data_IF_964346215641
#
_entry.id   IF_964346215641
#
_cell.length_a   1.000
_cell.length_b   1.000
_cell.length_c   1.000
_cell.angle_alpha   90.00
_cell.angle_beta   90.00
_cell.angle_gamma   90.00
#
_symmetry.space_group_name_H-M   'P 1'
#
loop_
_entity.id
_entity.type
_entity.pdbx_description
1 polymer ?
#
# COMPACT_ATOMS: atom_id res chain seq x y z
N UNK A 1 -21.30 81.67 20.77
CA UNK A 1 -20.40 81.13 20.89
C UNK A 1 -20.89 79.48 21.58
N UNK A 2 -21.06 78.15 20.91
CA UNK A 2 -21.91 77.29 21.28
C UNK A 2 -20.87 76.14 20.97
N UNK A 3 -20.33 75.36 21.71
CA UNK A 3 -19.44 74.09 21.84
C UNK A 3 -19.97 73.16 21.76
N UNK A 4 -20.19 72.01 21.07
CA UNK A 4 -20.22 70.30 21.01
C UNK A 4 -19.17 69.97 21.43
N UNK A 5 -19.84 69.66 22.86
CA UNK A 5 -18.58 68.10 23.05
C UNK A 5 -19.28 66.67 22.46
N UNK A 6 -18.46 66.27 21.78
CA UNK A 6 -18.54 64.87 21.24
C UNK A 6 -17.73 63.65 21.80
N UNK A 7 -18.61 62.85 23.07
CA UNK A 7 -17.79 61.84 23.75
C UNK A 7 -17.12 60.99 23.14
N UNK A 8 -15.76 60.25 22.57
CA UNK A 8 -15.56 59.18 21.91
C UNK A 8 -15.99 57.79 22.84
N UNK A 9 -16.68 57.05 22.49
CA UNK A 9 -16.41 55.57 23.40
C UNK A 9 -15.25 54.67 22.92
N UNK A 10 -14.09 54.79 23.59
CA UNK A 10 -13.58 53.57 22.86
C UNK A 10 -13.84 51.97 23.17
N UNK A 11 -14.05 52.01 22.07
CA UNK A 11 -14.26 49.85 22.18
C UNK A 11 -12.81 49.52 22.26
N UNK A 12 -13.06 48.72 23.49
CA UNK A 12 -11.83 47.52 24.09
C UNK A 12 -11.75 46.47 22.87
N UNK A 13 -11.19 46.18 21.68
CA UNK A 13 -10.47 44.85 20.95
C UNK A 13 -10.08 44.11 21.92
N UNK A 14 -11.03 42.83 22.60
CA UNK A 14 -10.17 41.27 22.74
C UNK A 14 -9.39 41.23 21.98
N UNK A 15 -8.07 40.92 22.19
CA UNK A 15 -6.81 40.12 21.26
C UNK A 15 -7.31 38.89 21.82
N UNK A 16 -7.81 38.06 21.05
CA UNK A 16 -7.79 37.05 20.83
C UNK A 16 -6.67 36.33 20.78
N UNK A 17 -6.17 35.27 21.33
CA UNK A 17 -5.04 34.73 21.37
C UNK A 17 -4.86 33.63 20.59
N UNK A 18 -3.90 33.29 19.34
CA UNK A 18 -4.20 32.42 18.50
C UNK A 18 -4.23 31.56 19.03
N UNK A 19 -5.35 30.48 19.13
CA UNK A 19 -5.14 28.67 19.60
C UNK A 19 -3.79 27.86 18.43
N UNK A 20 -2.94 27.62 19.31
CA UNK A 20 -2.13 27.00 18.54
C UNK A 20 -2.71 25.54 18.44
N UNK A 21 -3.07 25.05 16.87
CA UNK A 21 -3.47 23.51 17.24
C UNK A 21 -2.35 22.51 17.33
N UNK A 22 -2.44 21.84 18.36
CA UNK A 22 -1.62 21.36 19.01
C UNK A 22 -1.16 19.93 17.64
N UNK A 23 0.00 19.70 17.84
CA UNK A 23 0.45 18.43 17.17
C UNK A 23 -0.15 17.29 17.41
N UNK A 24 -0.85 16.46 16.54
CA UNK A 24 -1.38 14.57 17.08
C UNK A 24 -0.11 13.91 16.51
N UNK A 25 0.32 13.58 17.63
CA UNK A 25 1.37 12.05 17.51
C UNK A 25 0.72 10.82 16.79
N UNK A 26 1.16 10.33 16.06
CA UNK A 26 0.86 9.23 15.56
C UNK A 26 1.48 7.95 15.56
N UNK A 27 3.06 7.93 15.65
CA UNK A 27 4.19 7.37 15.86
C UNK A 27 5.04 7.59 17.02
N UNK A 28 4.90 6.87 17.75
CA UNK A 28 5.91 7.48 19.02
C UNK A 28 6.51 5.70 19.20
N UNK A 29 7.75 6.06 20.21
CA UNK A 29 8.58 4.90 20.82
C UNK A 29 8.52 4.77 22.73
N UNK A 30 7.77 5.62 23.06
CA UNK A 30 7.64 6.21 24.86
C UNK A 30 6.88 4.92 25.64
N UNK A 31 6.44 3.70 24.00
CA UNK A 31 5.25 2.54 25.28
C UNK A 31 4.22 3.40 25.64
N UNK A 32 3.91 4.28 24.84
CA UNK A 32 2.31 5.45 25.00
C UNK A 32 1.71 4.38 23.92
N UNK A 33 0.07 3.61 24.40
CA UNK A 33 -0.21 2.97 23.46
C UNK A 33 -1.40 2.86 22.37
N UNK A 34 -1.37 4.66 22.43
CA UNK A 34 -2.28 4.63 21.28
C UNK A 34 -1.00 5.50 20.21
N UNK A 35 -0.04 5.24 19.83
CA UNK A 35 0.74 6.24 19.39
C UNK A 35 2.50 4.67 19.59
N UNK A 36 2.18 3.71 19.98
CA UNK A 36 3.66 2.21 19.71
C UNK A 36 2.58 1.58 19.34
N UNK A 37 3.28 1.46 18.31
CA UNK A 37 2.75 0.67 17.55
C UNK A 37 4.07 -0.53 17.22
N UNK A 38 3.46 -2.00 16.35
CA UNK A 38 4.57 -2.76 16.30
C UNK A 38 4.63 -2.86 14.40
N UNK A 39 5.84 -3.00 14.27
CA UNK A 39 6.59 -2.53 13.02
C UNK A 39 7.14 -3.81 12.18
N UNK A 40 6.60 -4.41 11.19
CA UNK A 40 7.10 -5.51 10.91
C UNK A 40 7.79 -5.13 9.52
N UNK A 41 9.04 -5.51 9.40
CA UNK A 41 9.92 -5.56 7.92
C UNK A 41 9.07 -5.92 7.21
N UNK A 42 9.45 -5.45 5.44
CA UNK A 42 8.88 -6.38 4.23
C UNK A 42 10.09 -5.83 3.65
N UNK A 43 10.79 -7.30 2.87
CA UNK A 43 12.29 -5.99 1.87
C UNK A 43 10.77 -7.16 0.57
N UNK A 44 11.79 -6.20 -0.71
CA UNK A 44 11.80 -6.85 -2.41
C UNK A 44 11.24 -8.58 -1.98
N UNK A 45 10.74 -8.93 -2.25
CA UNK A 45 10.03 -10.48 -2.63
C UNK A 45 10.85 -11.49 -3.12
N UNK A 46 10.66 -12.95 -2.85
CA UNK A 46 11.23 -14.46 -3.52
C UNK A 46 10.19 -14.11 -4.52
N UNK A 47 10.77 -14.36 -5.46
CA UNK A 47 10.85 -14.22 -7.31
C UNK A 47 11.97 -12.97 -7.94
N UNK A 48 12.86 -13.04 -7.82
CA UNK A 48 14.07 -12.07 -8.08
C UNK A 48 14.37 -10.41 -7.45
N UNK A 49 13.62 -10.87 -6.76
CA UNK A 49 13.92 -9.14 -5.50
C UNK A 49 15.39 -9.73 -4.85
N UNK A 50 16.39 -8.29 -4.51
CA UNK A 50 17.45 -8.96 -4.22
C UNK A 50 17.73 -7.72 -3.20
N UNK A 51 16.87 -6.62 -2.65
CA UNK A 51 17.28 -5.56 -1.86
C UNK A 51 17.17 -6.22 -0.30
N UNK A 52 17.55 -5.70 0.67
CA UNK A 52 17.90 -6.73 1.83
C UNK A 52 17.70 -5.29 2.94
N UNK A 53 17.28 -5.33 4.22
CA UNK A 53 16.91 -4.47 5.20
C UNK A 53 16.86 -5.39 6.29
N UNK A 54 16.54 -4.26 7.50
CA UNK A 54 16.30 -4.39 8.85
C UNK A 54 15.28 -3.21 9.53
N UNK A 55 14.55 -3.69 10.09
CA UNK A 55 13.93 -3.03 10.85
C UNK A 55 14.26 -2.75 12.33
N UNK A 56 14.92 -2.07 12.67
CA UNK A 56 14.98 -2.58 14.45
C UNK A 56 14.56 -1.57 15.29
N UNK A 57 13.43 -1.38 16.54
CA UNK A 57 13.43 -0.90 17.09
C UNK A 57 14.06 -0.46 18.63
N UNK A 58 14.88 1.14 19.15
CA UNK A 58 15.53 1.15 19.63
C UNK A 58 14.67 1.73 21.01
N UNK A 59 15.30 2.21 21.92
CA UNK A 59 14.23 2.52 23.36
C UNK A 59 13.59 3.84 23.40
N UNK A 60 13.96 4.97 22.66
CA UNK A 60 13.51 5.83 21.89
C UNK A 60 13.18 6.42 20.46
N UNK A 61 13.35 5.37 19.35
CA UNK A 61 13.38 5.38 17.85
C UNK A 61 13.37 4.24 16.93
N UNK A 62 13.04 4.06 16.02
CA UNK A 62 13.19 3.06 15.36
C UNK A 62 14.35 3.12 14.27
N UNK A 63 14.30 2.11 13.39
CA UNK A 63 15.44 2.15 12.58
C UNK A 63 15.40 1.06 10.93
N UNK A 64 15.28 1.60 10.24
CA UNK A 64 15.36 1.06 9.38
C UNK A 64 17.33 0.94 8.33
N UNK A 65 17.48 -0.39 8.28
CA UNK A 65 19.00 -0.20 7.29
C UNK A 65 19.24 -1.00 6.13
N UNK A 66 20.04 -1.06 5.49
CA UNK A 66 20.02 -1.58 4.35
C UNK A 66 20.57 -1.27 3.37
N UNK A 67 19.82 -1.96 1.87
CA UNK A 67 20.13 -1.70 0.42
C UNK A 67 19.41 -2.15 -0.33
N UNK A 68 19.03 -1.08 -1.27
CA UNK A 68 18.15 -1.39 -2.21
C UNK A 68 18.78 -1.27 -3.36
N UNK A 69 18.93 -2.77 -4.34
CA UNK A 69 19.51 -3.08 -5.81
C UNK A 69 18.15 -3.26 -6.96
N UNK A 70 18.87 -3.20 -7.86
CA UNK A 70 17.52 -3.54 -8.61
C UNK A 70 17.45 -4.95 -8.97
N UNK A 71 15.74 -5.41 -9.18
CA UNK A 71 15.49 -6.12 -9.57
C UNK A 71 15.84 -6.31 -10.82
N UNK A 72 16.54 -7.87 -11.33
CA UNK A 72 17.34 -8.29 -13.00
C UNK A 72 15.96 -8.05 -13.06
N UNK A 73 14.92 -8.97 -13.20
CA UNK A 73 13.78 -9.34 -13.99
C UNK A 73 13.08 -8.38 -14.15
N UNK A 74 12.82 -6.85 -13.53
CA UNK A 74 11.87 -5.80 -13.58
C UNK A 74 13.01 -4.61 -14.36
N UNK A 75 14.12 -4.76 -14.12
CA UNK A 75 15.30 -3.45 -14.35
C UNK A 75 14.64 -2.34 -13.52
N UNK A 76 14.31 -2.63 -12.52
CA UNK A 76 14.50 -1.79 -11.93
C UNK A 76 14.53 -1.55 -10.54
N UNK A 77 14.84 -0.60 -9.56
CA UNK A 77 14.82 -0.41 -8.08
C UNK A 77 13.78 -1.44 -7.32
N UNK A 78 13.98 -2.24 -6.34
CA UNK A 78 13.74 -2.79 -5.22
C UNK A 78 13.11 -2.14 -4.33
N UNK A 79 12.85 -2.70 -3.05
CA UNK A 79 12.53 -1.90 -2.19
C UNK A 79 12.59 -3.09 -0.95
N UNK A 80 12.57 -1.96 -0.07
CA UNK A 80 12.24 -2.41 1.58
C UNK A 80 11.73 -1.38 2.28
N UNK A 81 11.58 -2.19 3.20
CA UNK A 81 9.99 -1.08 3.74
C UNK A 81 9.57 -1.74 5.78
N UNK A 82 8.90 -0.91 6.50
CA UNK A 82 8.83 -0.96 7.56
C UNK A 82 7.32 -0.59 7.85
N UNK A 83 6.68 -1.43 8.37
CA UNK A 83 4.95 -0.67 8.62
C UNK A 83 3.94 -1.20 9.51
N UNK A 84 3.83 -0.81 10.21
CA UNK A 84 2.95 -0.57 11.25
C UNK A 84 1.32 -0.41 11.06
N UNK A 85 0.23 -1.34 11.07
CA UNK A 85 -1.18 -1.57 11.33
C UNK A 85 -1.87 -1.54 12.81
N UNK A 86 -2.18 -0.52 12.70
CA UNK A 86 -2.99 -0.20 14.15
C UNK A 86 -4.49 0.53 13.66
N UNK A 87 -4.62 1.21 15.50
CA UNK A 87 -5.29 2.37 15.16
C UNK A 87 -5.28 3.44 15.38
N UNK A 88 -4.90 4.67 15.24
CA UNK A 88 -4.13 5.90 15.13
C UNK A 88 -5.12 7.00 15.45
N UNK A 89 -4.70 7.92 16.60
CA UNK A 89 -5.46 8.90 17.17
C UNK A 89 -6.04 9.70 15.27
N UNK A 90 -7.15 10.12 15.83
CA UNK A 90 -8.00 11.16 14.94
C UNK A 90 -6.85 12.52 14.53
N UNK A 91 -6.25 12.72 13.12
CA UNK A 91 -6.01 13.58 12.72
C UNK A 91 -6.87 14.49 11.69
N UNK A 92 -8.04 14.47 11.77
CA UNK A 92 -9.09 15.23 10.87
C UNK A 92 -8.78 16.63 10.95
N UNK A 93 -7.83 17.08 11.85
CA UNK A 93 -8.18 18.85 12.33
C UNK A 93 -6.98 19.03 11.14
N UNK A 94 -6.03 18.27 11.30
CA UNK A 94 -4.61 18.22 10.89
C UNK A 94 -4.70 18.27 9.32
N UNK A 95 -5.74 18.15 8.19
CA UNK A 95 -5.62 18.23 7.43
C UNK A 95 -5.07 18.93 6.08
N UNK A 96 -5.07 20.50 6.60
CA UNK A 96 -4.60 21.18 6.12
C UNK A 96 -3.06 21.43 5.93
N UNK A 97 -2.66 20.81 6.78
CA UNK A 97 -0.98 21.13 7.35
C UNK A 97 -0.11 19.77 6.84
N UNK A 98 0.48 19.06 7.77
CA UNK A 98 1.46 17.92 7.29
C UNK A 98 1.29 17.23 7.86
N UNK A 99 2.10 15.90 7.55
CA UNK A 99 2.72 15.11 8.27
C UNK A 99 4.19 15.56 8.52
N UNK A 100 4.48 15.22 9.90
CA UNK A 100 5.92 15.51 10.31
C UNK A 100 6.60 14.23 10.43
N UNK A 101 7.64 13.92 10.17
CA UNK A 101 8.71 13.20 10.74
C UNK A 101 9.71 13.60 10.85
N UNK A 102 9.93 12.72 12.75
CA UNK A 102 11.21 13.72 12.89
C UNK A 102 12.18 12.10 12.92
N UNK A 103 12.87 12.79 12.03
CA UNK A 103 13.97 11.60 11.06
C UNK A 103 15.73 12.10 11.52
N UNK A 104 16.24 11.46 11.14
CA UNK A 104 17.73 11.60 11.14
C UNK A 104 18.26 10.60 10.12
N UNK A 105 19.45 10.61 9.32
CA UNK A 105 20.36 9.34 8.34
C UNK A 105 21.56 9.97 8.18
N UNK A 106 22.14 8.35 8.22
CA UNK A 106 23.79 8.38 7.43
C UNK A 106 23.79 8.33 5.97
N UNK A 107 22.61 8.13 5.17
CA UNK A 107 22.49 8.16 4.05
C UNK A 107 21.35 9.44 3.44
N UNK A 108 21.90 10.63 3.88
CA UNK A 108 21.15 11.69 3.25
C UNK A 108 20.69 11.72 1.99
N UNK A 109 21.72 11.39 0.95
CA UNK A 109 21.77 11.24 -0.42
C UNK A 109 21.05 10.11 -1.03
N UNK A 110 20.33 9.42 -0.27
CA UNK A 110 19.36 8.21 -0.76
C UNK A 110 17.98 8.77 -1.01
N UNK A 111 17.83 8.81 -2.69
CA UNK A 111 16.66 9.93 -3.18
C UNK A 111 15.65 8.56 -3.27
N UNK A 112 15.13 7.93 -2.34
CA UNK A 112 13.88 7.02 -2.25
C UNK A 112 13.59 6.80 -1.05
N UNK A 113 13.85 7.53 0.05
CA UNK A 113 12.52 7.33 0.88
C UNK A 113 11.34 7.84 0.65
N UNK A 114 10.31 7.30 0.99
CA UNK A 114 8.88 7.58 1.32
C UNK A 114 8.16 6.65 2.12
N UNK A 115 7.22 7.76 2.48
CA UNK A 115 5.93 7.73 3.80
C UNK A 115 4.65 7.07 2.94
N UNK A 116 4.35 5.83 3.34
CA UNK A 116 2.41 5.83 3.26
C UNK A 116 1.46 5.45 4.32
N UNK A 117 0.20 6.16 4.28
CA UNK A 117 -0.80 6.08 4.76
C UNK A 117 -2.05 5.21 4.43
N UNK A 118 -2.07 4.36 4.65
CA UNK A 118 -3.39 3.34 4.47
C UNK A 118 -4.86 4.01 5.52
N UNK A 119 -5.84 4.36 4.93
CA UNK A 119 -6.81 5.17 5.12
C UNK A 119 -8.52 4.86 4.31
N UNK A 120 -9.10 4.15 5.46
CA UNK A 120 -10.53 3.43 4.86
C UNK A 120 -10.04 2.26 3.82
N UNK A 121 -8.90 2.11 3.81
CA UNK A 121 -8.94 0.82 2.81
C UNK A 121 -10.08 -0.61 3.74
N UNK A 122 -10.22 -1.63 2.86
CA UNK A 122 -10.79 -2.37 3.23
C UNK A 122 -9.22 -3.73 3.72
N UNK A 123 -8.73 -3.71 2.88
CA UNK A 123 -7.39 -4.52 3.52
C UNK A 123 -6.09 -3.43 3.13
N UNK A 124 -5.88 -3.21 4.40
CA UNK A 124 -4.35 -2.18 4.15
C UNK A 124 -2.97 -2.38 3.50
N UNK A 125 -2.84 -3.74 3.79
CA UNK A 125 -1.56 -3.98 3.03
C UNK A 125 -1.64 -4.46 1.54
N UNK A 126 -2.62 -4.77 1.11
CA UNK A 126 -3.34 -4.89 -0.36
C UNK A 126 -3.50 -3.20 -0.44
N UNK A 127 -3.99 -2.56 -0.20
CA UNK A 127 -3.91 -1.25 -0.48
C UNK A 127 -2.72 -0.55 -0.74
N UNK A 128 -1.56 -0.93 0.28
CA UNK A 128 -0.37 -0.62 0.24
C UNK A 128 0.92 -1.53 -0.45
N UNK A 129 -0.20 -2.42 -1.34
CA UNK A 129 1.13 -2.97 -2.90
C UNK A 129 0.88 -2.37 -3.68
N UNK A 130 0.09 -1.36 -4.23
CA UNK A 130 0.01 -0.34 -5.00
C UNK A 130 -0.88 0.32 -5.29
N UNK A 131 -1.47 1.19 -4.38
CA UNK A 131 -2.71 2.30 -4.47
C UNK A 131 -3.54 1.68 -5.08
N UNK A 132 -4.55 2.82 -5.90
CA UNK A 132 -5.26 2.85 -6.52
C UNK A 132 -4.99 2.47 -8.16
N UNK A 133 -3.42 2.00 -8.46
CA UNK A 133 -3.16 1.22 -9.62
C UNK A 133 -3.84 0.18 -9.61
N UNK A 134 -3.74 -0.66 -8.65
CA UNK A 134 -4.84 -2.40 -8.76
C UNK A 134 -5.60 -2.41 -8.36
N UNK A 135 -6.49 -3.52 -9.28
CA UNK A 135 -8.38 -3.54 -8.88
C UNK A 135 -8.29 -3.46 -6.93
N UNK A 136 -9.15 -2.70 -6.83
CA UNK A 136 -9.45 -2.77 -5.34
C UNK A 136 -9.07 -2.51 -4.09
N UNK A 137 -7.43 -1.74 -4.40
CA UNK A 137 -6.82 -1.21 -3.79
C UNK A 137 -6.67 -0.15 -3.31
N UNK A 138 -7.48 0.43 -3.37
CA UNK A 138 -7.58 2.03 -3.04
C UNK A 138 -7.54 2.31 -1.53
N UNK A 139 -7.16 3.44 -1.32
CA UNK A 139 -6.90 4.09 0.05
C UNK A 139 -5.56 4.17 0.73
N UNK A 140 -4.55 4.20 0.11
CA UNK A 140 -2.84 3.95 0.37
C UNK A 140 -2.53 4.85 -0.44
N UNK A 141 -2.26 5.83 0.46
CA UNK A 141 -1.70 7.40 0.43
C UNK A 141 0.03 7.66 0.39
N UNK A 142 0.49 7.67 -0.65
CA UNK A 142 1.88 7.97 -0.59
C UNK A 142 2.71 9.10 -0.98
N UNK A 143 3.79 9.61 -0.38
CA UNK A 143 4.61 11.02 -0.68
C UNK A 143 6.21 10.27 -0.36
N UNK A 144 6.41 11.17 -1.39
CA UNK A 144 8.32 11.16 -0.76
C UNK A 144 9.02 12.41 0.02
N UNK A 145 9.46 11.99 0.68
CA UNK A 145 10.68 12.51 1.60
C UNK A 145 12.21 12.92 1.56
N UNK A 146 12.97 13.72 1.71
CA UNK A 146 14.48 13.73 1.80
C UNK A 146 14.49 14.19 3.61
N UNK A 147 16.02 13.78 3.83
CA UNK A 147 16.41 14.05 5.08
C UNK A 147 17.43 15.15 5.03
N UNK A 148 17.55 15.80 5.59
CA UNK A 148 18.42 16.88 5.46
C UNK A 148 19.65 16.74 5.81
N UNK A 149 21.19 16.64 5.49
CA UNK A 149 22.25 16.05 5.68
C UNK A 149 22.85 16.51 7.26
N UNK A 150 23.45 15.70 7.88
CA UNK A 150 23.77 16.01 9.72
C UNK A 150 23.47 15.01 10.23
N UNK A 151 23.80 15.46 11.52
CA UNK A 151 23.75 13.84 12.95
C UNK A 151 22.65 14.19 13.84
N UNK A 152 22.25 14.90 13.73
CA UNK A 152 21.05 15.79 14.29
C UNK A 152 19.34 14.92 13.76
N UNK A 153 18.38 15.09 14.70
CA UNK A 153 17.21 14.95 14.47
C UNK A 153 16.64 16.49 13.88
N UNK A 154 16.12 15.70 12.49
CA UNK A 154 14.88 16.57 11.34
C UNK A 154 13.58 16.26 11.83
N UNK A 155 12.79 17.63 11.78
CA UNK A 155 11.59 17.47 11.23
C UNK A 155 11.03 17.96 10.70
N UNK A 156 10.99 16.68 9.26
CA UNK A 156 10.88 17.15 8.02
C UNK A 156 8.83 16.73 7.51
N UNK A 157 8.81 18.07 7.37
CA UNK A 157 7.56 17.92 7.13
C UNK A 157 7.11 17.65 5.55
N UNK A 158 5.83 17.00 5.59
CA UNK A 158 5.34 16.44 4.29
C UNK A 158 3.81 16.77 4.30
N UNK A 159 3.70 17.60 3.54
CA UNK A 159 1.92 18.21 3.06
C UNK A 159 1.14 17.17 2.87
N UNK A 160 0.25 16.96 3.67
CA UNK A 160 -0.98 16.12 3.55
C UNK A 160 -1.44 16.65 2.07
N UNK A 161 -1.51 17.38 1.47
CA UNK A 161 -1.71 17.79 0.09
C UNK A 161 -0.75 17.39 -1.30
N UNK A 162 0.43 16.73 -0.42
CA UNK A 162 1.22 16.05 -1.36
C UNK A 162 1.68 14.48 -1.52
N UNK A 163 0.43 13.94 -0.77
CA UNK A 163 -0.15 12.35 -0.89
C UNK A 163 -0.76 12.05 -1.68
N UNK A 164 -0.51 11.02 -2.60
CA UNK A 164 -1.57 10.39 -3.73
C UNK A 164 -1.95 9.21 -3.74
N UNK A 165 -3.05 8.68 -3.34
CA UNK A 165 -3.50 7.09 -3.58
C UNK A 165 -3.18 6.73 -4.74
N UNK A 166 -2.92 7.38 -6.35
CA UNK A 166 -2.50 6.64 -7.54
C UNK A 166 -0.92 7.32 -7.53
N UNK A 167 -0.42 5.71 -7.38
CA UNK A 167 0.74 5.69 -7.59
C UNK A 167 1.23 4.21 -8.16
N UNK A 168 2.61 4.34 -9.26
CA UNK A 168 3.16 2.99 -9.64
C UNK A 168 3.63 1.96 -8.68
N UNK A 169 3.16 0.96 -8.31
CA UNK A 169 4.19 -0.13 -7.74
C UNK A 169 5.41 -0.37 -7.98
N UNK A 170 4.97 -0.42 -9.45
CA UNK A 170 7.49 -0.31 -9.15
C UNK A 170 7.81 0.35 -9.10
N UNK A 171 7.22 1.73 -9.17
CA UNK A 171 8.80 2.99 -9.09
C UNK A 171 8.48 3.57 -7.36
N UNK A 172 7.19 3.37 -6.69
CA UNK A 172 6.35 4.32 -6.15
C UNK A 172 6.33 5.80 -6.23
N UNK A 173 6.48 6.16 -7.70
CA UNK A 173 5.99 7.41 -8.10
C UNK A 173 4.23 7.28 -8.81
N UNK A 174 4.33 8.77 -8.10
CA UNK A 174 2.65 9.21 -8.45
C UNK A 174 2.31 8.94 -9.65
N UNK A 175 1.17 8.33 -10.22
CA UNK A 175 0.29 8.50 -11.34
C UNK A 175 -0.29 9.73 -12.13
N UNK A 176 -1.02 10.09 -10.89
CA UNK A 176 -1.37 11.60 -10.93
C UNK A 176 -1.43 11.71 -9.09
N UNK A 177 -1.49 13.19 -9.30
CA UNK A 177 -1.78 13.93 -8.59
C UNK A 177 -2.95 14.41 -7.83
N UNK A 178 -3.11 14.31 -6.32
CA UNK A 178 -4.37 14.98 -5.61
C UNK A 178 -4.41 16.14 -5.79
N UNK A 179 -4.00 17.10 -6.35
CA UNK A 179 -4.53 18.77 -7.35
C UNK A 179 -4.80 18.39 -9.08
N UNK A 180 -4.54 16.95 -9.04
CA UNK A 180 -5.41 16.64 -10.17
C UNK A 180 -6.49 15.50 -10.57
N UNK A 181 -6.83 14.76 -9.54
CA UNK A 181 -7.55 13.88 -9.24
C UNK A 181 -8.12 13.86 -7.69
N UNK A 182 -9.16 14.78 -7.85
CA UNK A 182 -9.85 14.57 -6.12
C UNK A 182 -9.90 13.29 -5.26
N UNK A 183 -9.84 12.11 -5.78
CA UNK A 183 -10.11 10.56 -5.41
C UNK A 183 -9.05 10.26 -4.62
N UNK A 184 -7.78 11.10 -5.26
CA UNK A 184 -6.18 10.67 -4.77
C UNK A 184 -6.21 11.23 -3.75
N UNK A 185 -6.60 12.31 -3.02
CA UNK A 185 -6.43 13.25 -1.71
C UNK A 185 -6.56 12.72 -0.88
N UNK A 186 -5.63 12.52 0.06
CA UNK A 186 -5.56 12.15 1.46
C UNK A 186 -6.65 13.28 2.35
N UNK A 187 -8.14 13.32 2.67
CA UNK A 187 -8.95 14.04 3.17
C UNK A 187 -8.82 13.93 4.76
N UNK A 188 -9.73 15.02 5.55
CA UNK A 188 -9.88 14.73 7.03
C UNK A 188 -10.30 12.92 7.19
N UNK A 189 -11.45 12.97 6.62
CA UNK A 189 -12.34 12.22 6.83
C UNK A 189 -11.61 10.57 6.82
N UNK A 190 -10.05 10.71 5.50
CA UNK A 190 -9.11 9.55 5.95
C UNK A 190 -8.49 9.47 7.17
N UNK A 191 -8.11 10.89 7.33
CA UNK A 191 -7.04 11.09 8.42
C UNK A 191 -7.59 10.66 9.63
N UNK A 192 -9.11 10.68 9.96
CA UNK A 192 -9.93 10.35 11.13
C UNK A 192 -9.76 8.98 11.12
N UNK A 193 -9.32 8.49 10.04
CA UNK A 193 -9.46 6.55 9.97
C UNK A 193 -8.42 5.86 9.62
N UNK A 194 -6.90 6.03 9.77
CA UNK A 194 -5.60 6.07 9.59
C UNK A 194 -5.96 4.33 9.99
N UNK A 195 -4.86 3.11 9.51
CA UNK A 195 -5.32 2.46 9.60
C UNK A 195 -3.84 1.55 9.72
N UNK A 196 -3.02 2.40 8.84
CA UNK A 196 -1.44 1.86 8.93
C UNK A 196 -0.67 2.97 7.81
N UNK A 197 0.69 2.54 9.04
CA UNK A 197 1.45 4.07 8.27
C UNK A 197 3.06 3.00 7.85
N UNK A 198 3.87 3.15 6.50
CA UNK A 198 4.82 2.79 6.31
C UNK A 198 5.75 3.75 6.07
N UNK A 199 7.00 2.96 6.24
CA UNK A 199 8.25 4.02 5.68
C UNK A 199 8.92 2.97 4.60
N UNK A 200 9.32 4.03 3.78
CA UNK A 200 9.85 3.15 2.44
C UNK A 200 11.29 3.53 2.33
N UNK A 201 11.75 2.54 1.26
CA UNK A 201 13.11 2.71 0.46
C UNK A 201 12.94 2.10 -0.36
N UNK A 202 12.68 3.09 -1.74
CA UNK A 202 11.72 2.27 -3.10
C UNK A 202 11.90 3.11 -4.30
N UNK A 203 12.63 2.29 -5.23
CA UNK A 203 12.67 3.44 -6.27
C UNK A 203 13.88 4.13 -6.62
N UNK A 204 14.87 3.88 -6.06
CA UNK A 204 16.22 4.16 -6.20
C UNK A 204 17.28 3.30 -5.17
N UNK A 205 18.16 3.02 -6.24
CA UNK A 205 19.06 2.08 -5.78
C UNK A 205 20.29 2.62 -5.01
N UNK A 206 20.62 2.04 -3.79
CA UNK A 206 21.50 2.63 -2.50
C UNK A 206 21.61 1.73 -1.33
N UNK A 207 22.91 2.22 -0.38
CA UNK A 207 22.60 2.04 0.66
C UNK A 207 21.48 3.11 1.54
N UNK A 208 20.88 2.31 2.45
CA UNK A 208 19.78 2.91 3.16
C UNK A 208 19.97 3.05 4.57
N UNK A 209 19.84 4.06 5.29
CA UNK A 209 19.79 4.29 6.70
C UNK A 209 18.69 5.61 7.12
N UNK A 210 17.99 5.10 7.92
CA UNK A 210 17.14 5.65 8.09
C UNK A 210 16.45 5.64 9.70
N UNK A 211 16.85 6.70 10.98
CA UNK A 211 16.45 6.49 12.24
C UNK A 211 15.21 7.69 11.95
N UNK A 212 14.33 6.90 12.87
CA UNK A 212 12.56 7.31 13.20
C UNK A 212 12.41 7.66 14.15
N UNK A 213 12.22 9.03 15.10
CA UNK A 213 12.23 9.03 16.28
C UNK A 213 10.34 9.59 16.76
N UNK A 214 9.95 10.13 15.93
CA UNK A 214 8.09 10.11 15.86
C UNK A 214 7.70 10.55 14.63
N UNK A 215 5.86 10.23 14.61
CA UNK A 215 5.46 10.57 13.14
C UNK A 215 4.27 11.59 13.61
N UNK A 216 3.84 13.08 13.28
CA UNK A 216 3.01 13.28 14.00
C UNK A 216 1.93 14.40 12.58
N UNK A 217 1.09 14.15 13.02
CA UNK A 217 -0.11 15.45 12.17
C UNK A 217 0.27 16.90 12.68
N UNK A 218 0.14 17.32 12.28
CA UNK A 218 0.55 19.26 12.62
C UNK A 218 -0.29 19.82 11.35
N UNK A 219 -0.98 20.60 12.21
CA UNK A 219 -1.90 21.43 11.45
C UNK A 219 -1.09 22.63 10.60
N UNK A 220 -1.82 23.38 9.40
CA UNK A 220 -1.60 24.36 9.07
C UNK A 220 -1.10 25.15 9.90
N UNK A 221 0.24 26.00 9.98
CA UNK A 221 0.19 26.98 10.65
C UNK A 221 -1.00 28.20 10.12
N UNK A 222 -1.13 29.37 11.47
CA UNK A 222 -2.25 30.35 11.09
C UNK A 222 -1.46 31.05 9.92
N UNK A 223 -1.42 31.43 8.87
CA UNK A 223 -0.77 32.73 8.30
C UNK A 223 -1.32 34.03 8.84
N UNK A 224 -0.51 34.96 8.76
CA UNK A 224 -0.49 36.12 9.69
C UNK A 224 -1.38 37.01 8.90
N UNK A 225 -1.80 36.99 7.75
CA UNK A 225 -2.78 37.60 6.75
C UNK A 225 -4.08 37.07 6.21
N UNK A 226 -4.41 36.04 6.42
CA UNK A 226 -5.87 35.32 6.43
C UNK A 226 -7.01 36.48 7.26
N UNK A 227 -7.38 36.96 6.39
CA UNK A 227 -8.36 38.16 6.61
C UNK A 227 -9.77 37.15 6.38
N UNK A 228 -10.46 36.76 7.49
CA UNK A 228 -11.79 36.07 7.31
C UNK A 228 -12.56 36.00 6.10
N UNK A 229 -12.92 35.54 5.04
CA UNK A 229 -13.62 35.08 4.39
C UNK A 229 -15.08 34.54 4.76
N UNK A 230 -16.41 35.57 5.13
CA UNK A 230 -17.24 34.94 5.62
C UNK A 230 -18.05 34.13 4.27
N UNK A 231 -17.93 32.91 5.38
CA UNK A 231 -19.16 31.84 4.86
C UNK A 231 -20.53 32.47 4.06
N UNK A 232 -21.14 32.26 2.87
CA UNK A 232 -21.74 32.20 2.05
C UNK A 232 -22.39 30.87 2.01
N UNK A 233 -23.21 30.46 3.18
CA UNK A 233 -24.16 29.39 3.28
C UNK A 233 -24.61 29.26 1.95
N UNK A 234 -24.97 28.12 0.42
CA UNK A 234 -25.69 27.83 0.01
C UNK A 234 -26.01 26.41 0.28
N UNK A 235 -28.09 26.05 0.06
CA UNK A 235 -28.11 24.81 0.45
C UNK A 235 -28.49 23.60 -0.67
N UNK A 236 -28.02 22.36 -0.27
CA UNK A 236 -28.76 21.23 -0.43
C UNK A 236 -28.79 20.89 -2.18
N UNK A 237 -28.26 20.09 -2.37
CA UNK A 237 -28.33 18.66 -3.04
C UNK A 237 -29.43 18.64 -4.22
N UNK A 238 -29.08 17.72 -5.21
CA UNK A 238 -29.63 16.80 -5.78
C UNK A 238 -29.24 15.58 -6.33
N UNK A 239 -29.09 14.44 -6.07
CA UNK A 239 -28.76 13.36 -6.57
C UNK A 239 -28.92 12.87 -7.62
N UNK A 240 -28.00 12.19 -8.17
CA UNK A 240 -27.71 11.35 -9.52
C UNK A 240 -27.10 10.02 -8.83
N UNK A 241 -27.57 8.98 -8.52
CA UNK A 241 -26.82 7.58 -8.60
C UNK A 241 -26.92 7.41 -9.77
N UNK A 242 -25.48 7.10 -10.03
CA UNK A 242 -25.49 6.21 -11.44
C UNK A 242 -25.58 4.98 -10.89
N UNK A 243 -26.36 3.84 -11.73
CA UNK A 243 -27.06 2.81 -11.54
C UNK A 243 -25.66 1.70 -12.39
N UNK A 244 -25.25 0.59 -11.20
CA UNK A 244 -23.90 -0.28 -12.11
C UNK A 244 -24.76 -0.79 -13.23
N UNK A 245 -23.89 -0.14 -14.29
CA UNK A 245 -23.95 -0.48 -15.70
C UNK A 245 -23.61 -2.15 -15.48
N UNK A 246 -24.87 -2.88 -15.45
CA UNK A 246 -25.05 -4.46 -15.60
C UNK A 246 -24.04 -4.98 -16.95
N UNK A 247 -22.46 -5.22 -16.15
CA UNK A 247 -21.02 -5.76 -16.85
C UNK A 247 -22.22 -7.39 -17.20
N UNK A 248 -22.45 -6.94 -18.95
CA UNK A 248 -22.87 -7.99 -19.97
C UNK A 248 -21.49 -9.22 -19.55
N UNK A 249 -22.34 -9.98 -18.89
CA UNK A 249 -21.79 -11.91 -18.71
C UNK A 249 -21.17 -11.87 -20.07
N UNK A 250 -20.42 -11.59 -21.49
CA UNK A 250 -20.47 -12.07 -22.51
C UNK A 250 -19.42 -13.15 -21.75
N UNK A 251 -19.49 -14.16 -21.65
CA UNK A 251 -19.14 -15.71 -22.04
C UNK A 251 -18.06 -15.84 -22.25
N UNK A 252 -16.98 -15.46 -21.72
CA UNK A 252 -15.41 -16.13 -22.47
C UNK A 252 -14.64 -16.97 -22.99
N UNK A 253 -14.61 -17.67 -24.06
CA UNK A 253 -14.52 -19.02 -24.54
C UNK A 253 -13.55 -19.02 -23.64
N UNK A 254 -12.68 -20.07 -22.89
CA UNK A 254 -11.74 -20.33 -22.23
C UNK A 254 -10.51 -19.99 -22.64
N UNK A 255 -9.59 -18.84 -22.74
CA UNK A 255 -8.66 -18.22 -23.67
C UNK A 255 -7.39 -18.84 -23.38
N UNK A 256 -6.79 -19.83 -24.15
CA UNK A 256 -4.97 -19.29 -23.81
C UNK A 256 -4.65 -17.85 -24.31
N UNK A 257 -3.46 -17.57 -23.57
CA UNK A 257 -2.48 -16.86 -23.92
C UNK A 257 -2.00 -16.99 -25.14
N UNK A 258 -2.01 -15.92 -26.19
CA UNK A 258 -2.07 -16.24 -28.03
C UNK A 258 -0.68 -16.82 -28.32
N UNK A 259 -0.68 -17.47 -29.11
CA UNK A 259 0.61 -18.15 -29.67
C UNK A 259 1.65 -17.13 -30.39
N UNK A 260 2.61 -17.24 -29.76
CA UNK A 260 3.77 -18.23 -29.05
C UNK A 260 3.51 -18.13 -27.56
N UNK A 261 2.86 -17.47 -26.89
CA UNK A 261 3.22 -17.06 -25.63
C UNK A 261 3.06 -18.11 -24.52
N UNK A 262 1.24 -18.97 -25.12
CA UNK A 262 0.88 -19.92 -23.58
C UNK A 262 1.44 -20.86 -23.76
N UNK A 263 2.18 -21.12 -22.53
CA UNK A 263 2.82 -22.28 -21.66
C UNK A 263 2.02 -23.40 -21.32
N UNK A 264 0.79 -23.50 -20.52
CA UNK A 264 0.09 -24.68 -20.07
C UNK A 264 -0.45 -25.82 -21.31
N UNK A 265 -0.43 -26.45 -20.66
CA UNK A 265 -1.61 -27.22 -21.40
C UNK A 265 -2.50 -26.99 -22.26
N UNK A 266 -3.22 -26.21 -21.35
CA UNK A 266 -4.78 -26.27 -21.65
C UNK A 266 -5.03 -24.91 -21.45
N UNK A 267 -6.34 -24.70 -21.27
CA UNK A 267 -7.02 -23.34 -20.81
C UNK A 267 -6.89 -23.15 -19.75
N UNK A 268 -7.11 -22.21 -18.86
CA UNK A 268 -7.40 -21.49 -17.70
C UNK A 268 -8.99 -22.28 -16.98
N UNK A 269 -9.34 -22.60 -16.61
CA UNK A 269 -10.47 -23.28 -16.42
C UNK A 269 -11.46 -21.85 -15.48
N UNK A 270 -12.81 -22.26 -16.12
CA UNK A 270 -13.68 -21.66 -15.69
C UNK A 270 -14.35 -21.16 -13.94
N UNK A 271 -14.55 -19.93 -13.54
CA UNK A 271 -14.56 -20.07 -12.17
C UNK A 271 -14.22 -20.28 -11.16
N UNK A 272 -12.95 -20.05 -10.58
CA UNK A 272 -12.08 -20.35 -9.73
C UNK A 272 -12.47 -20.19 -8.37
N UNK A 273 -12.05 -21.44 -7.77
CA UNK A 273 -12.77 -21.10 -6.13
C UNK A 273 -12.74 -19.76 -5.47
N UNK A 274 -11.72 -19.39 -5.77
CA UNK A 274 -10.94 -18.01 -4.91
C UNK A 274 -11.06 -16.30 -6.15
N UNK A 275 -12.34 -16.86 -6.87
CA UNK A 275 -12.85 -15.40 -7.49
C UNK A 275 -11.45 -14.84 -8.29
N UNK A 276 -10.30 -15.34 -8.53
CA UNK A 276 -9.76 -15.29 -9.54
C UNK A 276 -10.17 -15.25 -11.08
N UNK A 277 -10.85 -15.91 -11.14
CA UNK A 277 -11.65 -15.66 -12.71
C UNK A 277 -12.58 -14.40 -13.01
N UNK A 278 -12.79 -13.49 -12.26
CA UNK A 278 -13.12 -12.25 -12.42
C UNK A 278 -11.88 -10.93 -12.29
N UNK A 279 -10.81 -11.30 -12.44
CA UNK A 279 -9.87 -10.63 -12.77
C UNK A 279 -9.45 -10.71 -14.24
N UNK A 280 -9.97 -9.78 -14.80
CA UNK A 280 -10.13 -10.08 -16.65
C UNK A 280 -8.93 -9.26 -16.94
N UNK A 281 -8.45 -7.93 -15.84
CA UNK A 281 -7.61 -7.19 -16.62
C UNK A 281 -6.17 -7.67 -15.52
N UNK A 282 -5.16 -7.86 -16.40
CA UNK A 282 -3.81 -8.17 -15.69
C UNK A 282 -3.06 -6.93 -15.59
N UNK A 283 -2.84 -7.12 -13.74
CA UNK A 283 -1.87 -5.85 -13.30
C UNK A 283 -0.63 -6.18 -13.22
N UNK A 284 0.19 -6.63 -14.37
CA UNK A 284 1.58 -6.83 -14.67
C UNK A 284 2.53 -5.66 -15.50
N UNK A 285 3.38 -5.48 -14.97
CA UNK A 285 4.15 -4.66 -15.98
C UNK A 285 5.03 -4.93 -17.58
N UNK A 286 4.00 -5.91 -18.18
CA UNK A 286 4.19 -6.43 -19.09
C UNK A 286 2.93 -6.03 -20.05
N UNK A 287 2.77 -5.33 -21.41
CA UNK A 287 1.68 -4.87 -22.64
C UNK A 287 1.38 -6.42 -22.48
N UNK A 288 0.10 -6.08 -21.96
CA UNK A 288 -1.08 -8.36 -22.24
C UNK A 288 -2.09 -7.43 -23.60
N UNK A 289 -2.51 -8.72 -23.65
CA UNK A 289 -3.89 -7.97 -24.84
C UNK A 289 -4.99 -7.97 -23.43
N UNK A 290 -5.89 -7.07 -23.96
CA UNK A 290 -7.10 -6.54 -23.01
C UNK A 290 -8.05 -7.74 -22.97
N UNK A 291 -7.95 -8.90 -23.42
CA UNK A 291 -8.60 -9.92 -23.82
C UNK A 291 -7.92 -11.23 -22.61
N UNK A 292 -6.81 -11.09 -21.86
CA UNK A 292 -6.14 -11.40 -20.93
C UNK A 292 -6.42 -11.37 -19.78
N UNK A 293 -6.90 -12.33 -19.06
CA UNK A 293 -6.92 -12.49 -17.75
C UNK A 293 -5.79 -12.59 -16.33
N UNK A 294 -5.86 -12.21 -15.11
CA UNK A 294 -4.75 -12.06 -14.48
C UNK A 294 -4.15 -13.65 -14.23
N UNK A 295 -5.07 -14.65 -14.06
CA UNK A 295 -4.77 -16.10 -14.28
C UNK A 295 -4.21 -16.55 -15.52
N UNK A 296 -4.69 -15.80 -16.64
CA UNK A 296 -3.87 -16.13 -18.16
C UNK A 296 -2.45 -15.76 -17.71
N UNK A 297 -2.34 -14.86 -17.68
CA UNK A 297 -0.83 -13.85 -17.42
C UNK A 297 0.11 -14.41 -16.92
N UNK A 298 -0.43 -14.34 -15.12
CA UNK A 298 0.53 -15.32 -14.43
C UNK A 298 0.77 -17.11 -14.74
N UNK A 299 -0.30 -17.26 -14.67
CA UNK A 299 -0.29 -19.11 -14.78
C UNK A 299 0.42 -19.53 -15.91
N UNK A 300 0.56 -19.14 -17.13
CA UNK A 300 0.48 -19.36 -18.55
C UNK A 300 0.98 -18.81 -19.67
N UNK A 301 1.70 -17.44 -19.50
CA UNK A 301 2.14 -16.41 -20.28
C UNK A 301 3.63 -17.05 -20.31
N UNK A 302 3.83 -16.62 -21.36
CA UNK A 302 5.86 -17.01 -21.21
C UNK A 302 6.66 -15.78 -20.61
N UNK A 303 5.87 -14.48 -21.59
CA UNK A 303 6.35 -12.98 -21.09
C UNK A 303 6.70 -12.49 -19.49
N UNK A 304 5.07 -13.21 -19.05
CA UNK A 304 5.24 -12.77 -17.23
C UNK A 304 5.80 -13.96 -16.44
N UNK A 305 6.75 -14.69 -16.77
CA UNK A 305 7.64 -16.27 -16.21
C UNK A 305 8.09 -15.00 -15.16
N UNK A 306 8.59 -14.03 -15.30
CA UNK A 306 9.66 -13.22 -13.93
C UNK A 306 8.62 -12.43 -12.89
N UNK A 307 6.81 -12.57 -13.00
CA UNK A 307 6.28 -12.04 -12.14
C UNK A 307 5.29 -12.69 -11.63
N UNK A 308 4.43 -12.57 -10.25
CA UNK A 308 3.71 -12.87 -9.86
C UNK A 308 2.37 -12.23 -10.01
N UNK A 309 1.01 -12.27 -9.18
CA UNK A 309 0.24 -11.89 -8.95
C UNK A 309 0.56 -10.84 -8.41
N UNK A 310 -0.26 -9.69 -8.24
CA UNK A 310 -0.21 -8.41 -7.09
C UNK A 310 0.06 -9.27 -5.90
N UNK A 311 1.01 -8.66 -5.28
CA UNK A 311 1.18 -8.64 -3.79
C UNK A 311 0.06 -8.54 -3.03
N UNK A 312 -0.10 -9.45 -1.97
CA UNK A 312 -1.04 -9.44 -0.69
C UNK A 312 -2.65 -9.61 -1.46
N UNK A 313 -2.79 -9.93 -3.05
CA UNK A 313 -4.12 -10.28 -3.77
C UNK A 313 -4.93 -11.43 -3.28
N UNK A 314 -4.33 -12.17 -2.03
CA UNK A 314 -5.37 -12.85 -1.51
C UNK A 314 -6.12 -12.49 -0.20
N UNK A 315 -6.19 -11.16 0.00
CA UNK A 315 -6.68 -10.14 1.51
C UNK A 315 -7.67 -9.45 0.41
N UNK A 316 -7.18 -9.42 -0.88
CA UNK A 316 -8.53 -8.25 -1.70
C UNK A 316 -10.17 -8.73 -1.84
N UNK A 317 -10.96 -7.94 -1.30
CA UNK A 317 -12.80 -7.80 -1.09
C UNK A 317 -13.27 -9.18 -1.65
N UNK A 318 -12.75 -9.47 -3.01
CA UNK A 318 -13.49 -10.57 -4.43
C UNK A 318 -12.78 -11.46 -4.26
N UNK A 319 -11.46 -11.64 -3.50
CA UNK A 319 -10.61 -13.05 -3.49
C UNK A 319 -11.24 -13.83 -1.64
N UNK A 320 -10.82 -12.72 -0.83
CA UNK A 320 -10.87 -12.63 0.39
C UNK A 320 -10.47 -14.10 0.63
N UNK A 321 -9.26 -14.81 0.61
CA UNK A 321 -8.81 -16.24 0.87
C UNK A 321 -9.39 -16.82 1.91
N UNK A 322 -8.95 -15.99 3.29
CA UNK A 322 -8.86 -16.70 4.51
C UNK A 322 -10.22 -17.13 5.25
N UNK A 323 -11.19 -16.20 4.23
CA UNK A 323 -12.75 -16.34 4.56
C UNK A 323 -13.22 -17.76 4.10
N UNK A 324 -12.50 -18.06 2.80
CA UNK A 324 -13.11 -19.62 1.99
C UNK A 324 -12.52 -20.62 2.05
N UNK A 325 -11.22 -20.22 3.48
CA UNK A 325 -10.86 -21.17 3.57
C UNK A 325 -11.13 -22.56 4.53
N UNK A 326 -11.27 -23.85 4.43
CA UNK A 326 -11.77 -24.53 4.99
C UNK A 326 -11.41 -24.58 6.56
N UNK A 327 -12.77 -25.36 7.61
CA UNK A 327 -12.28 -25.41 8.67
C UNK A 327 -10.46 -26.07 9.28
N UNK A 328 -10.64 -27.20 8.44
CA UNK A 328 -9.54 -27.78 8.96
C UNK A 328 -8.21 -27.73 7.55
N UNK A 329 -8.03 -29.08 6.63
CA UNK A 329 -6.91 -28.94 5.79
C UNK A 329 -7.54 -28.48 4.60
N UNK A 330 -7.13 -27.15 3.93
CA UNK A 330 -7.45 -26.54 2.50
C UNK A 330 -6.84 -27.39 1.37
N UNK A 331 -7.07 -28.02 0.18
CA UNK A 331 -6.99 -28.62 -0.98
C UNK A 331 -6.66 -27.36 -2.06
N UNK A 332 -5.60 -26.59 -2.28
CA UNK A 332 -5.51 -25.74 -3.39
C UNK A 332 -5.06 -26.66 -4.84
N UNK A 333 -5.94 -26.05 -6.04
CA UNK A 333 -5.81 -27.22 -7.04
C UNK A 333 -5.24 -25.82 -8.07
N UNK A 334 -4.80 -26.77 -9.32
CA UNK A 334 -4.16 -26.07 -10.45
C UNK A 334 -5.17 -25.21 -11.39
N UNK A 335 -4.92 -24.57 -11.84
CA UNK A 335 -5.76 -23.42 -12.35
C UNK A 335 -6.09 -24.22 -13.92
N UNK A 336 -5.41 -25.02 -14.42
CA UNK A 336 -5.63 -25.68 -15.88
C UNK A 336 -6.35 -27.05 -15.73
N UNK A 337 -6.06 -27.54 -15.27
CA UNK A 337 -6.06 -29.27 -14.76
C UNK A 337 -6.97 -29.31 -13.68
N UNK A 338 -7.18 -28.70 -12.79
CA UNK A 338 -7.88 -29.14 -11.38
C UNK A 338 -6.97 -30.20 -10.52
N UNK A 339 -5.63 -30.61 -10.90
CA UNK A 339 -4.82 -31.44 -9.84
C UNK A 339 -4.81 -30.56 -9.04
N UNK A 340 -4.64 -31.52 -7.54
CA UNK A 340 -4.26 -30.72 -6.67
C UNK A 340 -2.80 -30.80 -6.10
N UNK A 341 -2.35 -29.43 -6.15
CA UNK A 341 -1.38 -28.32 -5.90
C UNK A 341 -0.63 -28.48 -4.27
N UNK A 342 -1.30 -28.08 -3.52
CA UNK A 342 -1.36 -27.98 -2.03
C UNK A 342 -1.99 -28.06 -1.26
N UNK A 343 -1.70 -28.88 -0.07
CA UNK A 343 -2.73 -28.78 1.23
C UNK A 343 -2.58 -28.23 1.82
N UNK A 344 -3.04 -27.02 2.58
CA UNK A 344 -2.21 -26.53 3.51
C UNK A 344 -3.84 -26.09 4.76
N UNK A 345 -3.33 -26.15 6.42
CA UNK A 345 -2.22 -25.76 6.81
C UNK A 345 -1.69 -27.36 7.41
N UNK A 346 -0.68 -28.35 7.36
CA UNK A 346 -0.22 -29.56 7.63
C UNK A 346 1.21 -28.77 8.51
N UNK A 347 0.95 -30.37 9.64
CA UNK A 347 1.99 -29.60 10.73
C UNK A 347 2.32 -28.61 11.04
N UNK A 348 1.54 -27.85 11.12
CA UNK A 348 1.38 -26.20 11.86
C UNK A 348 -0.43 -25.74 11.69
N UNK A 349 -0.35 -24.80 12.54
CA UNK A 349 -1.85 -24.05 13.19
C UNK A 349 -2.36 -23.40 11.75
N UNK A 350 -3.68 -23.17 11.50
CA UNK A 350 -4.06 -21.94 10.62
C UNK A 350 -3.42 -20.82 10.51
N UNK A 351 -2.78 -20.06 12.00
CA UNK A 351 -2.49 -19.12 12.47
C UNK A 351 -0.96 -19.06 11.58
N UNK A 352 -0.26 -19.80 11.65
CA UNK A 352 1.29 -20.43 11.28
C UNK A 352 0.98 -20.14 9.76
N UNK A 353 -0.06 -20.70 9.29
CA UNK A 353 -0.35 -20.18 7.54
C UNK A 353 -0.58 -18.58 7.31
N UNK A 354 -1.26 -18.57 7.96
CA UNK A 354 -1.92 -16.85 7.83
C UNK A 354 -0.96 -16.16 7.92
N UNK A 355 0.11 -16.24 9.25
CA UNK A 355 1.16 -15.58 9.72
C UNK A 355 2.71 -15.61 8.21
N UNK A 356 2.76 -16.95 7.80
CA UNK A 356 3.67 -17.28 6.58
C UNK A 356 3.07 -16.27 5.43
N UNK A 357 1.70 -16.46 4.65
CA UNK A 357 1.59 -15.98 3.80
C UNK A 357 1.53 -14.29 4.11
N UNK A 358 1.17 -13.55 4.98
CA UNK A 358 1.05 -12.45 5.05
C UNK A 358 3.04 -11.83 5.59
N UNK A 359 3.80 -12.33 6.41
CA UNK A 359 4.99 -11.93 6.04
C UNK A 359 5.08 -12.23 4.44
N UNK A 360 5.40 -13.62 3.67
CA UNK A 360 5.76 -13.34 2.33
C UNK A 360 4.85 -12.60 1.55
N UNK A 361 3.23 -12.17 2.03
CA UNK A 361 2.46 -11.27 0.79
C UNK A 361 2.24 -11.88 -0.10
N UNK A 362 2.29 -13.94 -0.45
CA UNK A 362 1.89 -14.63 -0.96
C UNK A 362 1.43 -16.13 -0.38
N UNK A 363 0.01 -16.69 -0.64
CA UNK A 363 0.21 -18.03 0.13
C UNK A 363 1.38 -19.06 -0.03
N UNK A 364 1.85 -19.15 1.18
CA UNK A 364 3.28 -19.77 1.48
C UNK A 364 3.06 -21.23 1.72
N UNK A 365 3.38 -22.03 1.10
CA UNK A 365 3.48 -23.43 1.59
C UNK A 365 4.89 -23.86 1.70
N UNK A 366 4.63 -24.77 2.75
CA UNK A 366 5.63 -25.67 3.24
C UNK A 366 5.81 -26.79 2.17
N UNK A 367 7.27 -27.23 2.07
CA UNK A 367 7.64 -28.80 1.58
C UNK A 367 6.34 -29.46 2.03
N UNK A 368 5.91 -29.98 3.31
CA UNK A 368 4.93 -31.23 4.15
C UNK A 368 3.78 -30.18 3.19
N UNK A 369 3.68 -29.52 2.94
CA UNK A 369 2.09 -28.91 2.39
C UNK A 369 2.16 -29.37 0.53
N UNK A 370 2.95 -29.35 0.00
CA UNK A 370 3.21 -29.89 -1.48
C UNK A 370 3.02 -31.37 -1.90
N UNK A 371 1.73 -31.41 -2.76
CA UNK A 371 1.36 -32.67 -3.38
C UNK A 371 2.86 -32.41 -4.54
N UNK A 372 3.83 -33.38 -4.17
CA UNK A 372 5.04 -33.72 -5.20
C UNK A 372 4.81 -34.66 -6.32
N UNK A 373 3.65 -35.14 -6.12
CA UNK A 373 3.17 -35.86 -7.26
C UNK A 373 2.85 -35.31 -8.80
N UNK A 374 1.94 -33.75 -8.47
CA UNK A 374 1.89 -33.06 -9.34
C UNK A 374 2.79 -31.74 -9.65
N UNK A 375 3.06 -31.29 -8.92
CA UNK A 375 4.24 -30.14 -8.71
C UNK A 375 5.77 -30.28 -9.14
N UNK A 376 6.10 -29.66 -9.58
CA UNK A 376 7.76 -29.96 -10.55
C UNK A 376 8.49 -28.66 -10.13
N UNK A 377 9.80 -28.62 -9.55
CA UNK A 377 10.17 -27.58 -9.02
C UNK A 377 11.56 -27.58 -10.16
N UNK A 378 11.80 -26.65 -10.85
CA UNK A 378 13.19 -26.41 -11.60
C UNK A 378 14.21 -26.08 -10.97
N UNK A 379 15.03 -27.25 -10.57
CA UNK A 379 16.30 -27.16 -9.75
C UNK A 379 17.43 -26.09 -10.29
N UNK A 380 17.55 -25.21 -11.38
CA UNK A 380 18.52 -24.20 -11.67
C UNK A 380 17.83 -22.58 -11.39
N UNK A 381 16.57 -22.55 -11.78
CA UNK A 381 15.94 -21.47 -11.76
C UNK A 381 14.80 -20.87 -10.63
N UNK A 382 14.58 -22.24 -9.53
CA UNK A 382 14.05 -22.32 -8.58
C UNK A 382 12.43 -22.29 -8.82
N UNK A 383 11.94 -22.17 -10.14
CA UNK A 383 10.47 -22.00 -10.51
C UNK A 383 10.01 -23.19 -10.18
N UNK A 384 8.42 -22.92 -9.88
CA UNK A 384 7.86 -24.22 -9.39
C UNK A 384 6.59 -24.03 -10.77
N UNK A 385 6.19 -25.07 -11.12
CA UNK A 385 5.13 -25.16 -11.69
C UNK A 385 4.18 -26.39 -11.50
N UNK A 386 2.90 -26.72 -12.22
CA UNK A 386 2.23 -28.12 -12.19
C UNK A 386 2.33 -28.70 -13.40
N UNK A 387 2.54 -30.39 -13.27
CA UNK A 387 2.41 -31.13 -14.57
C UNK A 387 1.53 -30.13 -15.49
N UNK A 388 0.53 -29.56 -15.00
CA UNK A 388 -0.14 -29.05 -15.90
C UNK A 388 0.54 -27.21 -16.78
N UNK A 389 1.20 -27.21 -16.37
CA UNK A 389 2.61 -26.18 -17.02
C UNK A 389 1.82 -24.83 -16.07
N UNK A 390 0.88 -24.64 -15.12
CA UNK A 390 0.58 -23.65 -14.52
C UNK A 390 1.84 -23.36 -13.85
N UNK A 391 2.17 -21.75 -13.65
CA UNK A 391 3.49 -21.44 -12.39
C UNK A 391 2.62 -21.45 -11.55
#
# INVERSE_FOLDING_TARGET
MLAFAATVKQVLSTATTPTVLASIPLVTFDGEKATTHEFVELNDPVMGGRSSGTWSVMPTFGVMDGEVVDVPSLQAPGFIKAAADGAFPDAASASAGALELEVRSTTPQYAGFRVSLAAGAVAPPYSCAGGGSIPLSRGCYKAKFSVPAGDGWHAVSVPFASFSDLWSPATGEHTKECSEDASACLTAKKLSSLQRVELWAEGAVGKVHLELKSVSAVPAAPHPNSTPLLTVSSPAALAAAAAPAAATTASRTATRPPAPFGTCSGAVQKQLRFGISGREQPTVPVPLPATESLAEAVCCDNRTVAYAEPRFLYQAPDIALYSRLDAGVTTFYDSVCGLPLFRAPLNRSLAAFKADTDEHGWPSFRTAEVVAANVVTDVKSGLVSSRCGAR
#
